data_IF_272798575970
#
_entry.id   IF_272798575970
#
_cell.length_a   1.000
_cell.length_b   1.000
_cell.length_c   1.000
_cell.angle_alpha   90.00
_cell.angle_beta   90.00
_cell.angle_gamma   90.00
#
_symmetry.space_group_name_H-M   'P 1'
#
loop_
_entity.id
_entity.type
_entity.pdbx_description
1 polymer ?
#
# COMPACT_ATOMS: atom_id res chain seq x y z
N UNK A 1 -71.07 -22.52 -20.65
CA UNK A 1 -69.73 -23.42 -20.74
C UNK A 1 -68.72 -22.13 -21.26
N UNK A 2 -68.34 -21.21 -20.76
CA UNK A 2 -67.10 -20.62 -21.36
C UNK A 2 -66.29 -19.65 -20.90
N UNK A 3 -64.92 -19.84 -20.50
CA UNK A 3 -63.87 -19.33 -19.82
C UNK A 3 -63.65 -18.37 -19.08
N UNK A 4 -63.86 -19.03 -17.82
CA UNK A 4 -62.85 -18.63 -16.75
C UNK A 4 -61.23 -18.49 -17.24
N UNK A 5 -60.97 -18.12 -18.08
CA UNK A 5 -59.38 -17.19 -18.31
C UNK A 5 -58.95 -16.72 -18.36
N UNK A 6 -59.52 -14.96 -18.23
CA UNK A 6 -58.56 -14.41 -18.31
C UNK A 6 -58.21 -13.12 -16.84
N UNK A 7 -58.41 -14.15 -15.71
CA UNK A 7 -58.17 -13.69 -14.41
C UNK A 7 -56.66 -14.47 -14.02
N UNK A 8 -55.59 -15.00 -14.60
CA UNK A 8 -55.06 -15.93 -13.71
C UNK A 8 -53.34 -15.28 -14.77
N UNK A 9 -53.32 -14.63 -15.77
CA UNK A 9 -52.24 -14.04 -16.51
C UNK A 9 -51.34 -13.24 -16.19
N UNK A 10 -52.40 -12.05 -15.15
CA UNK A 10 -51.95 -10.81 -14.73
C UNK A 10 -51.21 -10.79 -13.04
N UNK A 11 -51.60 -11.86 -12.63
CA UNK A 11 -51.15 -12.15 -11.19
C UNK A 11 -49.77 -13.08 -11.16
N UNK A 12 -49.24 -13.95 -12.36
CA UNK A 12 -48.09 -14.29 -12.51
C UNK A 12 -46.63 -13.08 -12.98
N UNK A 13 -47.25 -12.43 -13.69
CA UNK A 13 -46.45 -11.21 -14.21
C UNK A 13 -46.26 -10.26 -13.06
N UNK A 14 -46.88 -9.98 -12.08
CA UNK A 14 -45.65 -9.65 -10.82
C UNK A 14 -45.15 -10.28 -9.40
N UNK A 15 -45.16 -11.51 -9.57
CA UNK A 15 -44.55 -11.70 -8.94
C UNK A 15 -43.53 -12.85 -9.76
N UNK A 16 -43.44 -12.70 -11.02
CA UNK A 16 -42.33 -12.78 -11.62
C UNK A 16 -41.13 -11.37 -11.73
N UNK A 17 -41.57 -10.12 -11.54
CA UNK A 17 -41.15 -9.07 -11.55
C UNK A 17 -40.06 -8.80 -10.03
N UNK A 18 -40.80 -9.31 -9.46
CA UNK A 18 -40.25 -9.51 -7.79
C UNK A 18 -39.04 -10.65 -7.23
N UNK A 19 -39.32 -11.35 -8.28
CA UNK A 19 -37.59 -12.12 -8.09
C UNK A 19 -36.34 -12.20 -8.94
N UNK A 20 -36.90 -10.74 -10.12
CA UNK A 20 -35.87 -10.76 -10.74
C UNK A 20 -35.52 -8.60 -10.32
N UNK A 21 -36.08 -8.56 -9.09
CA UNK A 21 -35.02 -7.51 -8.50
C UNK A 21 -34.30 -7.78 -7.60
N UNK A 22 -32.96 -7.93 -8.40
CA UNK A 22 -31.93 -8.92 -7.80
C UNK A 22 -31.69 -8.77 -6.68
N UNK A 23 -30.99 -9.71 -5.67
CA UNK A 23 -30.26 -9.39 -4.87
C UNK A 23 -29.07 -8.40 -5.66
N UNK A 24 -28.33 -7.23 -5.33
CA UNK A 24 -27.54 -6.83 -5.00
C UNK A 24 -26.34 -7.49 -4.16
N UNK A 25 -25.95 -8.50 -4.96
CA UNK A 25 -25.17 -8.96 -4.45
C UNK A 25 -23.79 -7.88 -4.17
N UNK A 26 -23.84 -8.01 -3.03
CA UNK A 26 -23.09 -6.31 -2.43
C UNK A 26 -21.53 -6.68 -3.07
N UNK A 27 -20.92 -5.30 -3.83
CA UNK A 27 -19.52 -6.58 -4.17
C UNK A 27 -18.46 -6.65 -3.45
N UNK A 28 -17.89 -7.81 -3.33
CA UNK A 28 -17.18 -8.06 -2.40
C UNK A 28 -15.55 -7.09 -2.59
N UNK A 29 -14.83 -7.54 -1.08
CA UNK A 29 -13.92 -6.59 -0.79
C UNK A 29 -12.58 -7.13 -1.86
N UNK A 30 -11.74 -6.54 -2.81
CA UNK A 30 -10.67 -6.99 -3.28
C UNK A 30 -9.44 -5.92 -2.46
N UNK A 31 -8.75 -6.34 -1.92
CA UNK A 31 -7.41 -6.25 -1.48
C UNK A 31 -6.54 -6.11 -2.25
N UNK A 32 -5.76 -5.16 -2.80
CA UNK A 32 -4.68 -4.93 -3.56
C UNK A 32 -3.59 -4.26 -2.74
N UNK A 33 -2.58 -5.60 -2.84
CA UNK A 33 -1.44 -5.29 -2.01
C UNK A 33 0.17 -4.74 -2.58
N UNK A 34 0.19 -4.15 -2.23
CA UNK A 34 1.92 -3.49 -2.78
C UNK A 34 3.16 -3.59 -1.57
N UNK A 35 4.14 -4.90 -2.00
CA UNK A 35 5.06 -4.93 -0.81
C UNK A 35 6.07 -3.62 -1.00
N UNK A 36 6.64 -3.99 -0.34
CA UNK A 36 8.00 -3.34 0.43
C UNK A 36 9.38 -2.94 -0.41
N UNK A 37 10.00 -2.45 0.30
CA UNK A 37 11.61 -2.68 -0.31
C UNK A 37 12.34 -4.36 0.25
N UNK A 38 13.15 -4.63 -0.97
CA UNK A 38 13.91 -6.12 -0.66
C UNK A 38 13.42 -6.97 -1.54
N UNK A 39 12.47 -6.97 -2.16
CA UNK A 39 11.40 -7.61 -3.12
C UNK A 39 11.74 -7.81 -4.09
N UNK A 40 12.38 -9.05 -5.14
CA UNK A 40 12.24 -9.16 -6.33
C UNK A 40 10.45 -9.54 -6.93
N UNK A 41 9.76 -8.79 -6.41
CA UNK A 41 8.19 -9.04 -6.60
C UNK A 41 7.95 -9.80 -8.20
N UNK A 42 8.45 -9.27 -9.04
CA UNK A 42 8.17 -9.28 -10.46
C UNK A 42 8.67 -10.68 -10.75
N UNK A 43 8.89 -11.62 -9.88
CA UNK A 43 9.36 -13.17 -10.02
C UNK A 43 7.79 -13.80 -9.90
N UNK A 44 7.34 -14.44 -10.69
CA UNK A 44 5.69 -15.14 -10.54
C UNK A 44 6.17 -16.18 -10.81
N UNK A 45 6.63 -17.37 -9.91
CA UNK A 45 6.50 -18.48 -10.49
C UNK A 45 5.71 -19.84 -9.25
N UNK A 46 5.56 -20.63 -10.05
CA UNK A 46 4.57 -22.06 -9.13
C UNK A 46 5.72 -22.14 -7.83
N UNK A 47 7.03 -22.45 -7.87
CA UNK A 47 7.35 -22.49 -6.25
C UNK A 47 8.31 -21.66 -5.90
N UNK A 48 8.27 -20.02 -6.24
CA UNK A 48 8.64 -19.15 -5.96
C UNK A 48 7.44 -18.18 -6.01
N UNK A 49 7.06 -17.17 -5.09
CA UNK A 49 6.23 -16.34 -5.21
C UNK A 49 6.80 -15.07 -4.13
N UNK A 50 7.41 -14.28 -4.37
CA UNK A 50 8.28 -13.25 -3.80
C UNK A 50 7.54 -12.73 -2.82
N UNK A 51 6.58 -11.78 -3.98
CA UNK A 51 5.97 -10.76 -3.81
C UNK A 51 4.76 -11.28 -2.88
N UNK A 52 4.09 -12.81 -3.00
CA UNK A 52 3.02 -13.13 -2.23
C UNK A 52 3.78 -13.42 -0.59
N UNK A 53 4.89 -14.44 -0.97
CA UNK A 53 5.62 -14.89 0.47
C UNK A 53 6.19 -13.50 1.42
N UNK A 54 6.33 -12.27 0.79
CA UNK A 54 6.57 -10.80 1.83
C UNK A 54 5.25 -10.94 2.39
N UNK A 55 4.23 -11.07 1.94
CA UNK A 55 2.53 -10.57 2.84
C UNK A 55 2.47 -12.08 3.67
N UNK A 56 3.41 -12.94 3.58
CA UNK A 56 2.97 -14.40 4.52
C UNK A 56 4.00 -14.53 5.42
N UNK A 57 5.07 -13.83 5.05
CA UNK A 57 6.40 -14.38 6.13
C UNK A 57 6.50 -13.67 7.47
N UNK A 58 6.18 -14.19 8.70
CA UNK A 58 5.87 -13.50 10.01
C UNK A 58 7.45 -14.03 10.68
N UNK A 59 8.04 -12.68 11.07
CA UNK A 59 9.12 -12.16 11.35
C UNK A 59 9.82 -12.78 12.95
N UNK A 60 8.77 -13.01 14.13
CA UNK A 60 8.84 -12.97 14.89
C UNK A 60 7.98 -14.97 15.29
N UNK A 61 8.98 -15.87 15.72
CA UNK A 61 8.92 -16.97 16.45
C UNK A 61 7.45 -17.39 16.75
N UNK A 62 7.15 -16.46 17.54
CA UNK A 62 5.43 -16.13 18.10
C UNK A 62 4.03 -16.17 17.41
N UNK A 63 4.60 -15.82 16.08
CA UNK A 63 3.76 -16.16 15.12
C UNK A 63 4.26 -17.04 13.80
N UNK A 64 4.80 -17.30 13.81
CA UNK A 64 5.90 -18.25 13.32
C UNK A 64 5.05 -19.42 12.44
N UNK A 65 4.40 -19.76 11.07
CA UNK A 65 2.90 -19.99 10.60
C UNK A 65 2.06 -19.66 10.83
N UNK A 66 1.61 -18.48 11.26
CA UNK A 66 0.70 -16.98 10.98
C UNK A 66 0.77 -16.57 9.32
N UNK A 67 -0.54 -16.37 8.85
CA UNK A 67 -1.00 -15.69 7.14
C UNK A 67 -1.52 -14.51 7.38
N UNK A 68 -0.61 -13.47 7.02
CA UNK A 68 -1.29 -12.32 7.03
C UNK A 68 -2.69 -11.84 6.75
N UNK A 69 -2.66 -12.74 5.38
CA UNK A 69 -3.52 -12.46 4.58
C UNK A 69 -4.93 -13.38 4.98
N UNK A 70 -4.40 -14.77 6.13
CA UNK A 70 -5.58 -15.43 6.29
C UNK A 70 -6.27 -14.59 7.63
N UNK A 71 -5.24 -13.45 8.04
CA UNK A 71 -6.12 -12.81 8.99
C UNK A 71 -6.86 -11.68 8.83
N UNK A 72 -6.32 -10.62 7.40
CA UNK A 72 -6.76 -10.11 6.67
C UNK A 72 -8.26 -10.33 6.13
N UNK A 73 -8.91 -11.26 5.56
CA UNK A 73 -9.85 -11.70 4.51
C UNK A 73 -10.37 -12.23 5.55
N UNK A 74 -11.75 -11.41 5.08
CA UNK A 74 -13.40 -12.29 5.42
C UNK A 74 -13.56 -13.05 4.71
N UNK A 75 -14.58 -14.06 4.68
CA UNK A 75 -14.85 -15.54 4.17
C UNK A 75 -15.37 -14.69 2.73
N UNK A 76 -15.82 -13.48 2.47
CA UNK A 76 -16.01 -12.74 0.92
C UNK A 76 -14.97 -11.76 -0.17
N UNK A 77 -13.75 -12.07 0.76
CA UNK A 77 -12.70 -10.91 0.82
C UNK A 77 -11.76 -11.25 -0.33
N UNK A 78 -11.66 -10.51 -1.45
CA UNK A 78 -10.68 -11.31 -2.06
C UNK A 78 -9.28 -10.42 -2.06
N UNK A 79 -8.16 -10.80 -2.55
CA UNK A 79 -6.56 -9.88 -3.00
C UNK A 79 -6.59 -10.05 -4.31
N UNK A 80 -5.04 -9.29 -4.13
CA UNK A 80 -4.16 -9.36 -5.30
C UNK A 80 -2.89 -8.66 -5.18
N UNK A 81 -1.69 -9.65 -5.35
CA UNK A 81 -0.59 -9.04 -5.48
C UNK A 81 -0.22 -8.48 -6.23
N UNK A 82 0.58 -7.38 -5.63
CA UNK A 82 1.40 -6.22 -7.10
C UNK A 82 3.02 -6.81 -7.03
N UNK A 83 3.37 -7.34 -7.58
CA UNK A 83 4.74 -8.06 -7.64
C UNK A 83 6.18 -6.86 -8.81
N UNK A 84 6.26 -6.15 -8.16
CA UNK A 84 7.38 -4.98 -9.04
C UNK A 84 8.49 -5.45 -8.31
N UNK A 85 9.97 -5.36 -9.14
CA UNK A 85 11.41 -5.49 -8.63
C UNK A 85 11.77 -4.09 -7.94
N UNK A 86 11.60 -3.99 -6.18
CA UNK A 86 12.17 -3.21 -5.15
C UNK A 86 14.04 -3.70 -4.78
N UNK A 87 14.40 -4.86 -5.26
CA UNK A 87 15.51 -5.06 -5.01
C UNK A 87 16.89 -4.11 -4.67
N UNK A 88 17.53 -4.31 -3.90
CA UNK A 88 18.64 -3.77 -3.45
C UNK A 88 20.02 -3.59 -4.94
N UNK A 89 19.93 -4.69 -5.20
CA UNK A 89 20.32 -4.33 -6.95
C UNK A 89 19.71 -4.07 -8.03
N UNK A 90 18.37 -4.20 -8.28
CA UNK A 90 18.32 -2.82 -9.30
C UNK A 90 18.09 -1.50 -8.57
N UNK A 91 17.91 -1.64 -7.79
CA UNK A 91 18.01 -0.15 -7.29
C UNK A 91 17.27 1.44 -7.48
N UNK A 92 16.05 0.76 -7.99
CA UNK A 92 14.73 1.50 -8.95
C UNK A 92 14.44 2.82 -7.77
N UNK A 93 14.41 3.99 -8.48
CA UNK A 93 13.72 4.89 -7.84
C UNK A 93 11.72 4.88 -8.06
N UNK A 94 11.44 5.40 -7.28
CA UNK A 94 9.80 5.23 -7.04
C UNK A 94 9.38 5.73 -8.52
N UNK A 95 9.84 6.51 -8.95
CA UNK A 95 8.74 7.33 -10.40
C UNK A 95 9.29 5.76 -11.68
N UNK A 96 9.94 5.28 -11.59
CA UNK A 96 10.81 4.21 -12.80
C UNK A 96 9.50 3.34 -13.38
N UNK A 97 9.50 3.40 -14.32
CA UNK A 97 8.22 2.37 -15.13
C UNK A 97 8.82 1.25 -14.78
N UNK A 98 9.53 0.57 -14.71
CA UNK A 98 9.84 -0.65 -13.62
C UNK A 98 9.23 -1.22 -12.50
N UNK A 99 8.93 0.22 -11.86
CA UNK A 99 8.44 0.12 -10.66
C UNK A 99 6.83 0.53 -10.88
N UNK A 100 6.73 2.01 -10.64
CA UNK A 100 5.06 3.00 -10.05
C UNK A 100 4.43 2.72 -11.80
N UNK A 101 5.34 2.11 -12.90
CA UNK A 101 4.76 2.44 -14.31
C UNK A 101 4.62 0.56 -14.28
N UNK A 102 4.83 -0.36 -13.52
CA UNK A 102 4.20 -1.67 -13.90
C UNK A 102 3.34 -1.95 -12.38
N UNK A 103 3.60 -1.41 -11.34
CA UNK A 103 2.27 -1.62 -10.29
C UNK A 103 1.00 -0.95 -11.50
N UNK A 104 0.94 0.40 -11.84
CA UNK A 104 -0.28 0.65 -12.29
C UNK A 104 -0.66 0.45 -13.16
N UNK A 105 0.43 -0.84 -14.23
CA UNK A 105 -0.30 -1.80 -15.28
C UNK A 105 -0.92 -3.16 -14.63
N UNK A 106 -0.46 -3.67 -13.29
CA UNK A 106 -1.02 -5.02 -12.72
C UNK A 106 -2.38 -4.48 -11.80
N UNK A 107 -2.24 -3.33 -11.38
CA UNK A 107 -3.68 -2.94 -10.59
C UNK A 107 -4.54 -2.49 -11.77
N UNK A 108 -4.37 -2.11 -13.05
CA UNK A 108 -5.40 -1.60 -13.67
C UNK A 108 -5.94 -3.84 -14.60
N UNK A 109 -4.95 -4.46 -14.64
CA UNK A 109 -5.37 -5.80 -14.85
C UNK A 109 -5.96 -6.66 -14.33
N UNK A 110 -5.72 -6.51 -12.62
CA UNK A 110 -6.58 -7.21 -11.23
C UNK A 110 -7.96 -6.39 -10.90
N UNK A 111 -7.82 -5.15 -11.69
CA UNK A 111 -9.40 -4.24 -11.73
C UNK A 111 -10.39 -4.66 -12.81
N UNK A 112 -9.49 -4.97 -13.46
CA UNK A 112 -10.43 -5.94 -14.72
C UNK A 112 -10.64 -7.36 -14.77
N UNK A 113 -10.36 -7.62 -13.52
CA UNK A 113 -10.64 -9.56 -13.16
C UNK A 113 -9.72 -9.89 -13.98
N UNK A 114 -8.53 -9.84 -14.50
CA UNK A 114 -7.39 -11.33 -14.92
C UNK A 114 -6.93 -11.37 -13.95
N UNK A 115 -6.93 -11.16 -13.08
CA UNK A 115 -6.08 -11.65 -11.76
C UNK A 115 -4.69 -10.86 -11.17
N UNK A 116 -3.78 -11.47 -10.44
CA UNK A 116 -2.52 -11.05 -10.39
C UNK A 116 -1.75 -11.92 -10.84
N UNK A 117 -2.15 -13.28 -11.46
CA UNK A 117 -1.11 -14.21 -12.08
C UNK A 117 -0.18 -15.17 -10.95
N UNK A 118 -0.74 -14.75 -9.19
CA UNK A 118 -0.23 -15.51 -8.16
C UNK A 118 -1.22 -16.68 -7.70
N UNK A 119 -0.97 -18.05 -7.12
CA UNK A 119 -1.29 -19.14 -6.72
C UNK A 119 -1.63 -19.06 -5.23
N UNK A 120 -2.74 -18.37 -5.30
CA UNK A 120 -3.31 -18.23 -4.25
C UNK A 120 -3.74 -19.71 -2.86
N UNK A 121 -3.09 -19.27 -1.85
CA UNK A 121 -3.91 -20.64 -0.85
C UNK A 121 -5.16 -21.12 -0.57
N UNK A 122 -6.07 -19.69 -0.65
CA UNK A 122 -7.08 -19.63 -0.61
C UNK A 122 -7.87 -19.43 -1.79
N UNK A 123 -8.63 -20.72 -1.71
CA UNK A 123 -9.74 -20.91 -2.88
C UNK A 123 -10.42 -19.66 -3.14
N UNK A 124 -10.86 -19.10 -4.26
CA UNK A 124 -11.32 -18.42 -4.88
C UNK A 124 -11.23 -16.56 -4.52
N UNK A 125 -10.04 -16.71 -4.25
CA UNK A 125 -9.96 -15.23 -3.85
C UNK A 125 -9.03 -14.23 -4.34
N UNK A 126 -9.35 -14.47 -5.95
CA UNK A 126 -8.89 -13.52 -7.04
C UNK A 126 -9.98 -12.29 -7.38
N UNK A 127 -9.98 -11.04 -7.71
CA UNK A 127 -10.34 -9.75 -7.42
C UNK A 127 -10.94 -10.12 -8.74
N UNK A 128 -12.27 -9.41 -8.55
CA UNK A 128 -13.40 -9.75 -9.88
C UNK A 128 -13.58 -7.86 -10.14
N UNK A 129 -14.34 -7.88 -11.31
CA UNK A 129 -13.97 -6.63 -11.68
C UNK A 129 -15.26 -5.53 -11.44
N UNK A 130 -15.77 -6.15 -10.94
CA UNK A 130 -16.82 -5.65 -9.96
C UNK A 130 -17.32 -5.82 -8.46
N UNK A 131 -15.75 -5.41 -8.42
CA UNK A 131 -15.83 -5.77 -6.54
C UNK A 131 -15.03 -4.39 -6.40
N UNK A 132 -15.22 -4.22 -5.12
CA UNK A 132 -14.57 -2.78 -4.00
C UNK A 132 -13.51 -2.65 -3.77
N UNK A 133 -12.54 -2.01 -4.83
CA UNK A 133 -11.54 -1.92 -4.72
C UNK A 133 -10.16 -0.94 -3.32
N UNK A 134 -10.19 -1.54 -2.69
CA UNK A 134 -8.80 -1.17 -1.71
C UNK A 134 -7.54 -1.54 -1.78
N UNK A 135 -6.44 -0.25 -1.22
CA UNK A 135 -5.07 -0.71 -1.89
C UNK A 135 -4.49 -0.86 -0.40
N UNK A 136 -3.71 -1.78 -0.22
CA UNK A 136 -2.62 -2.54 1.04
C UNK A 136 -1.24 -2.24 0.44
N UNK A 137 -0.82 -1.25 0.77
CA UNK A 137 0.65 -0.74 0.90
C UNK A 137 1.47 -1.18 1.82
N UNK A 138 2.82 -1.90 1.90
CA UNK A 138 4.04 -1.71 2.82
C UNK A 138 4.96 -0.92 2.30
N UNK A 139 6.18 -0.64 3.84
CA UNK A 139 7.21 -0.27 3.37
C UNK A 139 7.24 0.74 1.82
N UNK A 140 8.37 0.81 1.41
CA UNK A 140 8.56 1.24 0.16
C UNK A 140 7.23 1.28 -1.04
N UNK A 141 6.20 0.31 -0.86
CA UNK A 141 4.74 0.73 -1.57
C UNK A 141 4.04 1.57 -1.22
N UNK A 142 4.25 1.97 0.05
CA UNK A 142 3.76 3.24 0.45
C UNK A 142 4.14 4.95 -0.76
N UNK A 143 5.13 4.61 -0.46
CA UNK A 143 6.02 5.88 -1.08
C UNK A 143 5.54 5.66 -2.81
N UNK A 144 4.99 4.28 -3.63
CA UNK A 144 4.82 3.81 -4.84
C UNK A 144 3.86 4.59 -4.49
N UNK A 145 2.47 4.44 -3.96
CA UNK A 145 1.45 4.99 -4.07
C UNK A 145 0.95 6.15 -4.13
N UNK A 146 1.48 7.42 -2.97
CA UNK A 146 1.83 8.51 -3.08
C UNK A 146 1.85 9.22 -4.30
N UNK A 147 3.61 8.45 -4.87
CA UNK A 147 3.59 8.94 -6.15
C UNK A 147 2.83 8.87 -7.27
N UNK A 148 2.47 7.76 -7.39
CA UNK A 148 1.23 7.24 -8.76
C UNK A 148 -0.69 8.36 -8.20
N UNK A 149 -0.77 7.95 -7.07
CA UNK A 149 -2.10 8.68 -6.81
C UNK A 149 -1.65 10.01 -6.81
N UNK A 150 -0.48 10.91 -6.82
CA UNK A 150 -0.79 12.36 -6.83
C UNK A 150 -0.57 12.81 -8.22
N UNK A 151 -0.10 11.70 -8.96
CA UNK A 151 0.46 11.90 -10.94
C UNK A 151 -1.30 11.24 -11.35
N UNK A 152 -2.17 11.26 -10.48
CA UNK A 152 -3.23 10.18 -10.88
C UNK A 152 -4.69 11.34 -11.68
N UNK A 153 -4.45 12.74 -11.08
CA UNK A 153 -4.73 14.00 -11.59
C UNK A 153 -4.19 14.84 -12.65
N UNK A 154 -4.93 14.90 -13.82
CA UNK A 154 -4.65 15.74 -15.01
C UNK A 154 -4.04 17.40 -14.90
N UNK A 155 -4.00 17.91 -13.29
CA UNK A 155 -3.38 19.17 -12.96
C UNK A 155 -1.55 18.65 -12.63
N UNK A 156 -1.72 17.79 -12.47
CA UNK A 156 -0.03 16.87 -11.89
C UNK A 156 0.88 17.26 -12.99
N UNK A 157 2.42 17.55 -12.51
CA UNK A 157 3.26 18.05 -13.47
C UNK A 157 3.79 16.65 -14.02
N UNK A 158 3.21 15.38 -13.68
CA UNK A 158 4.25 14.07 -13.92
C UNK A 158 2.39 13.16 -14.28
N UNK A 159 1.78 13.53 -14.69
CA UNK A 159 0.15 13.00 -14.51
C UNK A 159 0.24 12.34 -15.87
N UNK A 160 -0.01 11.26 -15.83
CA UNK A 160 0.01 9.29 -15.98
C UNK A 160 1.71 9.30 -16.49
N UNK A 161 2.35 9.84 -16.18
CA UNK A 161 3.82 9.57 -16.54
C UNK A 161 4.61 9.13 -15.82
N UNK A 162 5.24 8.21 -15.98
CA UNK A 162 6.92 7.37 -15.06
C UNK A 162 7.89 7.77 -15.92
N UNK A 163 9.17 7.17 -15.62
CA UNK A 163 10.35 7.35 -16.54
C UNK A 163 11.16 5.88 -16.87
N UNK A 164 11.39 5.69 -18.11
CA UNK A 164 12.32 4.60 -18.54
C UNK A 164 13.79 4.68 -17.90
N UNK A 165 14.61 3.49 -18.02
CA UNK A 165 16.19 3.85 -18.33
C UNK A 165 17.17 5.40 -18.59
N UNK A 166 16.42 5.76 -19.70
CA UNK A 166 17.19 6.70 -20.37
C UNK A 166 16.77 8.47 -19.68
N UNK A 167 15.91 7.81 -18.77
CA UNK A 167 15.17 9.15 -18.28
C UNK A 167 14.28 9.94 -19.36
N UNK A 168 13.56 9.45 -20.19
CA UNK A 168 12.49 9.34 -20.78
C UNK A 168 11.28 9.48 -20.66
N UNK A 169 10.25 10.32 -20.21
CA UNK A 169 8.61 10.24 -19.92
C UNK A 169 8.34 8.89 -20.61
N UNK A 170 7.32 8.18 -20.21
CA UNK A 170 6.63 7.22 -20.50
C UNK A 170 5.59 7.38 -20.05
N UNK A 171 4.39 7.43 -21.22
CA UNK A 171 3.12 7.16 -20.38
C UNK A 171 2.78 6.15 -19.99
N UNK A 172 1.94 6.12 -18.16
CA UNK A 172 1.40 5.06 -17.61
C UNK A 172 0.42 5.57 -17.17
N UNK A 173 -0.84 3.98 -16.81
CA UNK A 173 -2.22 4.63 -16.74
C UNK A 173 -2.15 4.81 -15.04
N UNK A 174 -1.86 5.91 -14.65
CA UNK A 174 -2.17 6.01 -13.28
C UNK A 174 -3.45 6.57 -12.70
N UNK A 175 -4.50 7.30 -13.71
CA UNK A 175 -5.87 7.61 -13.62
C UNK A 175 -6.41 6.31 -13.57
N UNK A 176 -6.47 5.50 -14.63
CA UNK A 176 -7.23 3.93 -14.35
C UNK A 176 -7.01 3.21 -13.12
N UNK A 177 -5.51 2.79 -13.17
CA UNK A 177 -4.94 2.31 -11.72
C UNK A 177 -5.77 2.69 -10.51
N UNK A 178 -6.02 3.95 -10.47
CA UNK A 178 -6.75 4.79 -8.97
C UNK A 178 -8.21 4.88 -9.15
N UNK A 179 -8.76 4.85 -10.42
CA UNK A 179 -10.33 4.58 -10.85
C UNK A 179 -10.80 3.77 -9.42
N UNK A 180 -11.65 4.68 -9.05
CA UNK A 180 -12.79 3.46 -8.45
C UNK A 180 -12.22 2.74 -7.13
N UNK A 181 -11.04 2.73 -6.64
CA UNK A 181 -10.18 2.61 -5.53
C UNK A 181 -10.75 3.56 -4.17
N UNK A 182 -11.43 2.95 -3.24
CA UNK A 182 -12.09 3.42 -2.27
C UNK A 182 -11.22 3.82 -1.33
N UNK A 183 -9.96 3.57 -0.65
CA UNK A 183 -8.98 3.48 -0.19
C UNK A 183 -7.64 3.20 -0.17
N UNK A 184 -6.29 3.89 -0.06
CA UNK A 184 -5.06 3.41 0.32
C UNK A 184 -4.92 3.48 1.75
N UNK A 185 -4.70 2.14 2.02
CA UNK A 185 -4.24 1.89 3.34
C UNK A 185 -2.75 1.66 2.86
N UNK A 186 -1.53 2.34 4.51
CA UNK A 186 -0.23 1.69 4.53
C UNK A 186 0.06 1.21 6.05
N UNK A 187 0.84 0.24 5.51
CA UNK A 187 1.15 -0.17 7.05
C UNK A 187 3.03 0.07 6.89
N UNK A 188 3.36 0.76 8.24
CA UNK A 188 4.96 0.94 7.93
C UNK A 188 5.37 1.86 6.91
N UNK A 189 4.35 2.54 6.35
CA UNK A 189 4.82 2.78 5.03
C UNK A 189 6.10 3.86 5.02
N UNK A 190 6.78 4.20 3.75
CA UNK A 190 7.55 5.33 4.16
C UNK A 190 7.40 6.68 3.19
N UNK A 191 6.01 6.99 3.50
CA UNK A 191 5.18 8.04 2.60
C UNK A 191 6.10 9.23 2.44
N UNK A 192 6.61 9.78 3.65
CA UNK A 192 7.13 11.02 3.62
C UNK A 192 8.86 10.35 3.67
N UNK A 193 9.06 9.62 3.45
CA UNK A 193 10.56 8.93 3.66
C UNK A 193 10.92 9.12 4.97
N UNK A 194 12.14 8.86 5.49
CA UNK A 194 12.24 7.84 6.61
C UNK A 194 13.41 8.73 6.90
N UNK A 195 13.90 8.61 8.35
CA UNK A 195 15.39 9.14 9.08
C UNK A 195 16.09 8.20 9.11
N UNK A 196 15.95 6.70 8.98
CA UNK A 196 16.60 5.15 8.94
C UNK A 196 17.75 5.59 7.69
N UNK A 197 16.73 5.78 6.72
CA UNK A 197 17.22 6.02 5.37
C UNK A 197 18.32 7.49 5.07
N UNK A 198 18.06 8.46 5.74
CA UNK A 198 19.15 9.94 6.01
C UNK A 198 20.32 9.49 6.73
N UNK A 199 20.28 8.15 8.04
CA UNK A 199 21.47 8.19 9.14
C UNK A 199 21.91 7.08 8.30
N UNK A 200 21.55 5.90 7.45
CA UNK A 200 22.78 4.81 6.43
C UNK A 200 23.24 5.84 5.82
N UNK A 201 22.28 7.15 4.70
CA UNK A 201 22.90 7.43 3.55
C UNK A 201 23.70 8.92 4.08
N UNK A 202 23.33 9.75 5.58
CA UNK A 202 24.30 10.59 5.62
C UNK A 202 24.66 10.84 6.90
N UNK A 203 24.80 9.90 7.77
CA UNK A 203 25.25 9.66 8.75
C UNK A 203 26.64 9.88 9.06
N UNK A 204 27.07 9.81 10.43
CA UNK A 204 28.49 10.11 10.83
C UNK A 204 29.10 8.98 10.50
N UNK A 205 30.41 9.01 10.75
CA UNK A 205 31.29 7.66 11.05
C UNK A 205 30.69 6.81 12.25
N UNK A 206 30.16 6.97 12.87
CA UNK A 206 29.98 6.61 14.32
C UNK A 206 28.33 5.68 14.00
N UNK A 207 27.63 6.55 13.06
CA UNK A 207 26.48 5.95 12.88
C UNK A 207 26.86 4.71 11.68
N UNK A 208 27.41 5.15 10.77
CA UNK A 208 28.03 3.70 9.85
C UNK A 208 28.74 2.41 10.89
N UNK A 209 28.97 2.48 11.90
CA UNK A 209 29.47 1.53 12.56
C UNK A 209 28.70 0.91 13.49
N UNK A 210 27.09 1.85 13.87
CA UNK A 210 26.30 1.34 14.30
C UNK A 210 25.32 0.30 13.25
N UNK A 211 25.12 0.97 12.26
CA UNK A 211 24.42 0.35 10.96
C UNK A 211 25.19 -0.55 10.37
N UNK A 212 26.42 -0.94 10.34
CA UNK A 212 26.99 -2.32 10.11
C UNK A 212 26.56 -3.35 10.85
N UNK A 213 26.86 -2.90 12.33
CA UNK A 213 26.78 -3.96 13.55
C UNK A 213 25.15 -4.34 13.73
N UNK A 214 24.41 -3.11 13.89
CA UNK A 214 22.76 -3.91 13.51
C UNK A 214 21.89 -3.89 12.91
N UNK A 215 22.19 -3.45 11.20
CA UNK A 215 20.96 -3.12 10.31
C UNK A 215 22.08 -4.12 9.25
N UNK A 216 23.43 -3.99 9.26
CA UNK A 216 24.24 -4.70 8.20
C UNK A 216 23.89 -3.92 6.59
N UNK A 217 23.48 -2.79 6.51
CA UNK A 217 23.02 -1.97 5.05
C UNK A 217 24.27 -1.27 4.81
N UNK A 218 24.00 -0.54 3.51
CA UNK A 218 25.09 0.15 3.63
C UNK A 218 23.83 0.94 2.32
N UNK A 219 24.63 2.51 2.28
CA UNK A 219 23.64 3.29 1.48
C UNK A 219 23.61 2.82 -0.46
N UNK A 220 22.95 2.25 -0.86
CA UNK A 220 22.59 1.71 -2.29
C UNK A 220 21.62 3.02 -2.91
N UNK A 221 21.85 2.72 -3.82
CA UNK A 221 20.34 3.40 -4.53
C UNK A 221 19.13 3.10 -4.62
N UNK A 222 18.77 1.87 -3.56
CA UNK A 222 17.20 1.43 -3.23
C UNK A 222 16.42 2.22 -2.14
N UNK A 223 17.97 2.13 -0.65
CA UNK A 223 17.87 3.00 0.20
C UNK A 223 18.01 4.30 -0.13
N UNK A 224 18.40 5.13 -0.77
CA UNK A 224 18.55 6.47 -1.54
C UNK A 224 17.64 7.25 -1.63
N UNK A 225 16.79 6.17 -2.30
CA UNK A 225 15.33 7.18 -2.71
C UNK A 225 14.36 7.00 -1.46
N UNK A 226 14.91 6.02 -0.67
CA UNK A 226 13.33 6.86 1.35
C UNK A 226 13.97 7.90 2.09
N UNK A 227 15.34 7.98 1.46
CA UNK A 227 15.87 9.23 2.21
C UNK A 227 14.79 10.69 2.30
N UNK A 228 14.27 11.09 3.54
CA UNK A 228 13.50 12.37 3.88
C UNK A 228 13.29 13.53 3.28
N UNK A 229 14.62 13.79 2.10
CA UNK A 229 14.63 15.27 1.43
C UNK A 229 13.86 15.03 -0.22
N UNK A 230 13.21 16.01 -0.53
CA UNK A 230 12.27 16.33 -1.02
C UNK A 230 13.39 15.92 -2.70
N UNK A 231 14.96 15.85 -2.82
CA UNK A 231 15.43 15.32 -4.05
C UNK A 231 15.20 14.17 -4.41
N UNK A 232 14.56 13.21 -3.20
CA UNK A 232 14.75 11.75 -3.51
C UNK A 232 13.40 11.10 -3.14
N UNK A 233 12.30 11.83 -3.21
CA UNK A 233 10.58 11.51 -2.73
C UNK A 233 9.59 12.14 -3.32
N UNK A 234 7.95 11.97 -3.47
CA UNK A 234 7.04 12.20 -3.93
C UNK A 234 6.59 12.93 -2.43
N UNK A 235 7.32 13.35 -1.65
CA UNK A 235 6.87 14.23 -0.31
C UNK A 235 6.01 15.19 -0.87
N UNK A 236 5.99 15.86 -2.43
CA UNK A 236 5.03 17.61 -2.15
C UNK A 236 4.08 17.44 -2.76
N UNK A 237 3.74 15.90 -2.71
CA UNK A 237 2.12 15.22 -3.16
C UNK A 237 1.34 15.00 -1.72
N UNK A 238 1.96 15.11 -1.04
CA UNK A 238 1.22 14.61 0.49
C UNK A 238 0.71 16.13 1.14
N UNK A 239 -0.55 15.65 1.33
CA UNK A 239 -1.65 17.01 1.14
C UNK A 239 -1.94 17.77 0.05
N UNK A 240 -1.79 17.01 -1.09
CA UNK A 240 -2.28 17.34 -2.54
C UNK A 240 -3.48 16.94 -2.59
N UNK A 241 -4.29 16.97 -3.94
CA UNK A 241 -5.87 16.02 -4.07
C UNK A 241 -5.15 14.61 -4.64
N UNK A 242 -4.59 13.87 -3.74
CA UNK A 242 -4.63 12.47 -4.26
C UNK A 242 -6.10 11.85 -5.17
N UNK A 243 -5.43 10.78 -5.87
CA UNK A 243 -6.86 9.96 -6.21
C UNK A 243 -7.69 9.36 -5.57
N UNK A 244 -7.07 8.57 -4.32
CA UNK A 244 -7.92 8.02 -3.64
C UNK A 244 -7.22 8.30 -2.30
N UNK A 245 -8.54 8.61 -1.22
CA UNK A 245 -7.85 8.98 0.03
C UNK A 245 -6.74 7.68 0.66
N UNK A 246 -5.58 8.07 1.28
CA UNK A 246 -4.72 7.71 2.27
C UNK A 246 -5.13 7.31 3.28
N UNK A 247 -4.66 6.41 4.34
CA UNK A 247 -5.10 6.27 5.74
C UNK A 247 -3.98 5.43 6.25
N UNK A 248 -3.16 5.30 7.05
CA UNK A 248 -2.04 5.46 7.84
C UNK A 248 -2.75 4.10 9.12
N UNK A 249 -1.97 3.22 8.60
CA UNK A 249 -2.41 1.92 9.32
C UNK A 249 -1.78 1.59 10.57
N UNK A 250 -2.01 2.00 11.82
CA UNK A 250 -0.55 1.81 12.49
C UNK A 250 0.94 2.38 12.36
N UNK A 251 1.84 2.14 13.21
CA UNK A 251 3.00 2.33 12.87
C UNK A 251 3.85 2.18 14.50
N UNK A 252 5.77 2.70 14.45
CA UNK A 252 6.05 2.16 15.70
C UNK A 252 7.20 3.30 16.15
N UNK A 253 6.77 3.89 17.58
CA UNK A 253 7.29 5.11 18.11
C UNK A 253 9.33 4.92 18.26
N UNK A 254 9.79 4.13 17.87
CA UNK A 254 11.03 4.28 17.98
C UNK A 254 12.01 4.10 17.29
N UNK A 255 12.64 5.46 16.77
CA UNK A 255 14.43 5.26 16.61
C UNK A 255 14.92 6.69 17.21
N UNK A 256 16.10 6.42 17.81
CA UNK A 256 17.16 5.51 18.27
C UNK A 256 17.03 4.96 19.75
N UNK A 257 16.00 3.88 19.98
CA UNK A 257 16.46 3.46 21.78
C UNK A 257 15.43 1.52 21.54
N UNK A 258 16.69 0.78 22.01
CA UNK A 258 16.26 -0.49 22.08
C UNK A 258 14.56 -0.80 21.25
N UNK A 259 15.49 -2.11 20.23
CA UNK A 259 14.47 -2.95 19.75
C UNK A 259 13.15 -3.65 19.95
N UNK A 260 12.35 -2.43 19.49
CA UNK A 260 10.94 -2.34 19.94
C UNK A 260 10.28 -3.78 19.20
N UNK A 261 9.55 -4.10 20.28
CA UNK A 261 8.95 -5.66 19.98
C UNK A 261 7.71 -5.44 18.85
N UNK A 262 8.15 -5.06 17.92
CA UNK A 262 6.52 -4.71 16.87
C UNK A 262 7.61 -4.39 15.46
N UNK A 263 8.39 -4.54 14.97
CA UNK A 263 9.01 -5.24 13.44
C UNK A 263 8.20 -6.97 13.42
N UNK A 264 6.91 -6.95 13.29
CA UNK A 264 6.43 -8.22 13.79
C UNK A 264 5.98 -8.73 13.04
N UNK A 265 4.94 -8.68 11.97
CA UNK A 265 3.81 -8.70 11.34
C UNK A 265 4.16 -8.75 9.57
N UNK A 266 5.17 -8.48 8.88
CA UNK A 266 5.73 -8.12 7.70
C UNK A 266 7.40 -8.16 7.71
N UNK A 267 7.73 -9.01 6.25
CA UNK A 267 8.96 -9.20 6.09
C UNK A 267 9.16 -7.99 5.34
N UNK A 268 11.25 -6.88 5.61
CA UNK A 268 10.91 -5.42 5.44
C UNK A 268 10.79 -4.51 6.22
N UNK A 269 10.01 -4.71 7.39
CA UNK A 269 10.06 -3.73 8.47
C UNK A 269 11.36 -3.77 9.57
N UNK A 270 12.01 -5.01 9.30
CA UNK A 270 13.87 -4.81 9.93
C UNK A 270 14.63 -4.72 9.29
N UNK A 271 14.69 -3.66 8.27
CA UNK A 271 15.65 -3.34 7.41
C UNK A 271 15.90 -2.11 8.21
N UNK A 272 14.99 -1.50 9.21
CA UNK A 272 15.29 -0.57 10.47
C UNK A 272 15.34 0.61 9.70
N UNK A 273 14.98 1.26 8.40
CA UNK A 273 14.74 2.05 7.75
C UNK A 273 13.34 2.89 8.57
N UNK A 274 12.35 2.39 8.27
CA UNK A 274 10.74 3.27 8.12
C UNK A 274 10.66 3.58 9.94
N UNK A 275 10.84 4.81 10.30
CA UNK A 275 10.21 5.17 11.68
C UNK A 275 8.74 5.60 11.42
N UNK A 276 7.87 5.59 12.59
CA UNK A 276 6.61 6.01 12.86
C UNK A 276 6.01 7.60 11.99
N UNK A 277 7.34 8.23 11.98
CA UNK A 277 6.99 10.35 11.53
C UNK A 277 7.03 9.93 10.19
N UNK A 278 7.24 8.71 9.29
CA UNK A 278 7.51 8.33 7.72
C UNK A 278 6.07 8.67 7.48
N UNK A 279 5.13 7.69 8.23
CA UNK A 279 4.31 7.38 8.24
C UNK A 279 2.77 8.58 8.09
N UNK A 280 3.44 9.44 8.74
CA UNK A 280 2.26 10.62 9.74
C UNK A 280 2.51 11.90 9.45
N UNK A 281 3.38 12.27 8.61
CA UNK A 281 3.45 13.86 7.74
C UNK A 281 2.84 14.46 7.88
N UNK A 282 2.25 15.64 7.80
CA UNK A 282 1.17 16.50 7.23
C UNK A 282 2.09 17.12 5.98
N UNK A 283 1.20 18.18 4.99
CA UNK A 283 2.30 18.23 3.94
C UNK A 283 3.29 19.31 4.22
N UNK A 284 4.19 19.03 3.77
CA UNK A 284 5.60 19.90 3.59
C UNK A 284 6.34 19.47 4.63
N UNK A 285 6.51 18.55 5.51
CA UNK A 285 7.92 18.22 6.31
C UNK A 285 8.05 16.69 6.75
N UNK A 286 8.70 15.84 6.57
CA UNK A 286 9.11 14.90 6.93
C UNK A 286 9.66 14.56 8.11
N UNK A 287 10.02 15.74 8.65
CA UNK A 287 10.63 15.57 10.32
C UNK A 287 10.38 16.38 10.87
N UNK A 288 8.80 16.57 10.98
CA UNK A 288 8.32 17.09 11.88
C UNK A 288 7.76 16.13 13.30
N UNK A 289 7.92 16.06 14.55
CA UNK A 289 7.62 15.67 15.78
C UNK A 289 6.37 15.04 15.49
N UNK A 290 6.05 13.79 15.78
CA UNK A 290 5.05 13.12 16.34
C UNK A 290 3.67 13.61 17.15
N UNK A 291 4.53 14.54 17.84
CA UNK A 291 3.28 15.18 18.54
C UNK A 291 2.81 16.68 18.15
N UNK A 292 3.46 16.62 17.03
CA UNK A 292 3.37 18.39 15.89
C UNK A 292 1.77 17.53 15.26
N UNK A 293 1.86 16.74 15.00
CA UNK A 293 1.21 15.93 13.50
C UNK A 293 -0.18 15.28 14.05
N UNK A 294 -0.01 15.21 15.34
CA UNK A 294 -1.31 13.46 15.87
C UNK A 294 -1.87 14.16 17.26
N UNK A 295 -2.83 14.05 17.83
CA UNK A 295 -3.89 14.23 18.87
C UNK A 295 -3.56 12.93 19.49
N UNK A 296 -3.73 11.61 19.59
CA UNK A 296 -3.43 9.95 20.78
C UNK A 296 -2.88 9.59 19.83
N UNK A 297 -2.39 8.45 21.13
CA UNK A 297 -1.83 6.93 21.00
C UNK A 297 -2.32 6.16 21.91
N UNK A 298 -2.22 5.31 21.67
CA UNK A 298 -2.33 3.78 22.82
C UNK A 298 -0.97 3.67 23.05
N UNK A 299 -0.61 3.02 23.96
CA UNK A 299 1.03 2.47 24.73
C UNK A 299 0.86 1.62 25.06
N UNK A 300 1.28 0.56 24.83
CA UNK A 300 1.91 -1.21 25.44
C UNK A 300 3.11 -1.78 25.97
N UNK A 301 3.41 -1.81 27.30
CA UNK A 301 5.18 -1.45 27.94
C UNK A 301 5.63 -0.13 27.54
N UNK A 302 4.95 1.26 27.24
CA UNK A 302 6.06 2.34 27.21
C UNK A 302 6.21 2.11 25.59
N UNK A 303 5.56 1.39 24.49
CA UNK A 303 5.73 1.50 23.35
C UNK A 303 4.46 2.34 22.89
N UNK A 304 4.46 3.58 22.37
CA UNK A 304 3.16 3.90 21.13
C UNK A 304 2.93 2.88 19.99
N UNK A 305 1.52 2.49 20.23
CA UNK A 305 1.25 1.92 19.19
C UNK A 305 -0.27 2.28 18.76
N UNK A 306 -0.64 1.82 17.32
CA UNK A 306 -1.74 2.07 17.36
C UNK A 306 -2.53 3.42 16.33
N UNK A 307 -3.57 3.40 15.52
CA UNK A 307 -4.00 4.38 14.75
C UNK A 307 -4.07 5.54 15.49
N UNK A 308 -3.09 6.94 15.03
CA UNK A 308 -3.00 7.89 15.97
C UNK A 308 -3.80 8.78 15.02
N UNK A 309 -4.60 9.60 15.52
CA UNK A 309 -5.88 10.85 15.11
C UNK A 309 -5.04 11.98 14.56
N UNK A 310 -5.13 12.46 13.07
CA UNK A 310 -3.93 13.63 12.62
C UNK A 310 -4.94 14.85 13.06
N UNK A 311 -3.69 15.72 13.34
CA UNK A 311 -3.94 17.25 13.57
C UNK A 311 -3.98 18.05 12.15
N UNK A 312 -3.38 17.43 10.80
CA UNK A 312 -3.52 18.18 9.61
C UNK A 312 -4.79 19.21 8.96
N UNK A 313 -4.96 20.10 8.98
CA UNK A 313 -6.11 20.91 7.93
C UNK A 313 -6.06 19.92 6.81
N UNK A 314 -7.78 20.06 6.33
CA UNK A 314 -8.09 18.50 5.97
C UNK A 314 -8.69 18.76 4.59
N UNK A 315 -8.54 19.69 4.00
CA UNK A 315 -9.65 20.03 2.43
C UNK A 315 -8.99 19.43 1.12
N UNK A 316 -8.06 17.98 1.65
CA UNK A 316 -7.63 17.87 0.47
C UNK A 316 -7.99 16.07 0.44
N UNK A 317 -7.85 15.05 -0.61
CA UNK A 317 -7.57 13.71 -0.32
C UNK A 317 -6.10 12.82 0.03
N UNK A 318 -5.05 13.82 -0.18
CA UNK A 318 -3.72 13.75 0.31
C UNK A 318 -3.39 13.60 1.31
N UNK A 319 -4.01 14.15 2.59
CA UNK A 319 -3.65 14.18 3.67
C UNK A 319 -3.74 12.47 4.12
N UNK A 320 -2.50 11.80 5.11
CA UNK A 320 -2.79 10.58 5.21
C UNK A 320 -4.07 10.85 6.54
N UNK A 321 -4.95 9.47 7.11
CA UNK A 321 -5.96 9.72 8.10
C UNK A 321 -5.88 8.90 8.38
N UNK A 322 -6.43 8.42 10.13
CA UNK A 322 -6.68 7.74 10.81
C UNK A 322 -7.91 6.98 10.35
N UNK A 323 -7.82 5.65 10.14
CA UNK A 323 -9.01 4.94 10.00
C UNK A 323 -9.85 4.40 11.13
N UNK A 324 -11.09 5.04 11.38
CA UNK A 324 -11.65 4.53 12.98
C UNK A 324 -12.52 3.88 12.96
#
# INVERSE_FOLDING_TARGET
MTLKFRTFLSSITMAASMIFAGATQAADNCYIMVHGHGVQGNVVESSNQPALESWRDSYFSNYEGSDFLAYLLSPSDNYAVIGYDSTDESGYPYWRNETAGEIARQMVAVKQGNGDGYTHDQANTQCASNDNFYVVSHSQGAQQMVFMAGNASAGSPYYNTAFNAAGGAVSVPYTDAFNNVLAIFTLGGAMSGTEGSDRVCNGTWLDSLINAAFLGKSCNPSVQWLQTNDSYLARNLIGSTLAAPIYAMGGYKSFPGIQGASAGFLTGEDDGYINLASQMGCSGSAKRNLYDDLNEYKTFWGIAYGSPIFRCNNSGKGTPRTYT
#
